data_IF_265777979960
#
_entry.id   IF_265777979960
#
_cell.length_a   1.000
_cell.length_b   1.000
_cell.length_c   1.000
_cell.angle_alpha   90.00
_cell.angle_beta   90.00
_cell.angle_gamma   90.00
#
_symmetry.space_group_name_H-M   'P 1'
#
loop_
_entity.id
_entity.type
_entity.pdbx_description
1 polymer ?
#
# COMPACT_ATOMS: atom_id res chain seq x y z
N UNK A 1 33.49 6.00 -9.28
CA UNK A 1 32.60 5.98 -7.75
C UNK A 1 33.25 7.22 -7.07
N UNK A 2 31.54 8.35 -7.04
CA UNK A 2 31.78 9.55 -6.79
C UNK A 2 32.27 9.64 -5.50
N UNK A 3 32.96 10.82 -5.15
CA UNK A 3 34.14 10.86 -4.08
C UNK A 3 32.40 11.42 -2.79
N UNK A 4 32.46 10.80 -2.32
CA UNK A 4 31.21 11.09 -0.83
C UNK A 4 31.37 12.64 -0.36
N UNK A 5 30.31 13.42 -0.45
CA UNK A 5 30.31 14.92 -0.22
C UNK A 5 31.16 14.90 1.17
N UNK A 6 31.74 16.36 1.93
CA UNK A 6 32.39 16.58 2.46
C UNK A 6 31.10 16.45 3.71
N UNK A 7 29.89 17.18 3.51
CA UNK A 7 28.61 16.93 4.34
C UNK A 7 28.35 15.78 4.64
N UNK A 8 28.33 14.81 4.05
CA UNK A 8 28.05 13.19 3.99
C UNK A 8 29.19 12.95 5.51
N UNK A 9 30.25 13.64 5.67
CA UNK A 9 31.23 12.67 6.78
C UNK A 9 30.84 13.57 8.48
N UNK A 10 30.01 14.56 7.99
CA UNK A 10 29.41 15.65 9.23
C UNK A 10 29.09 14.94 10.54
N UNK A 11 28.98 15.39 11.83
CA UNK A 11 28.24 14.48 12.51
C UNK A 11 26.75 14.67 12.37
N UNK A 12 26.04 13.24 12.50
CA UNK A 12 24.60 13.37 11.87
C UNK A 12 23.58 14.00 12.43
N UNK A 13 23.51 14.72 13.34
CA UNK A 13 22.79 15.39 14.18
C UNK A 13 23.00 17.01 13.24
N UNK A 14 24.22 17.23 12.83
CA UNK A 14 24.61 18.44 11.55
C UNK A 14 24.14 18.29 10.43
N UNK A 15 24.15 16.90 9.79
CA UNK A 15 23.76 16.56 8.85
C UNK A 15 22.20 16.94 8.73
N UNK A 16 21.58 16.06 9.22
CA UNK A 16 19.79 16.04 9.68
C UNK A 16 18.92 17.90 9.31
N UNK A 17 20.01 18.64 10.89
CA UNK A 17 19.58 19.42 10.71
C UNK A 17 19.99 21.04 9.49
N UNK A 18 20.81 20.32 8.36
CA UNK A 18 20.84 20.73 6.92
C UNK A 18 19.92 20.60 6.17
N UNK A 19 19.50 19.13 6.23
CA UNK A 19 18.71 18.20 5.50
C UNK A 19 17.16 19.19 5.73
N UNK A 20 16.87 19.12 6.88
CA UNK A 20 15.44 19.87 7.19
C UNK A 20 15.23 21.14 6.99
N UNK A 21 16.39 22.01 7.15
CA UNK A 21 16.67 23.30 6.74
C UNK A 21 16.31 23.58 4.89
N UNK A 22 17.25 22.66 4.03
CA UNK A 22 17.09 22.30 2.70
C UNK A 22 15.83 22.39 2.26
N UNK A 23 15.19 21.41 3.49
CA UNK A 23 13.34 21.04 2.95
C UNK A 23 12.67 22.50 3.22
N UNK A 24 12.62 22.98 4.63
CA UNK A 24 11.77 24.21 4.57
C UNK A 24 11.84 25.26 3.85
N UNK A 25 13.00 25.84 3.06
CA UNK A 25 13.54 26.62 1.78
C UNK A 25 13.43 27.66 2.30
N UNK A 26 13.62 27.83 3.62
CA UNK A 26 13.32 29.63 4.25
C UNK A 26 15.06 30.31 4.25
N UNK A 27 16.11 30.12 4.21
CA UNK A 27 17.19 30.50 4.51
C UNK A 27 17.91 29.87 3.01
N UNK A 28 19.02 30.85 3.17
CA UNK A 28 19.90 31.22 2.32
C UNK A 28 21.17 30.72 2.44
N UNK A 29 21.73 30.18 1.80
CA UNK A 29 23.16 29.86 2.00
C UNK A 29 23.81 30.13 2.91
N UNK A 30 23.90 31.58 3.28
CA UNK A 30 24.65 32.20 4.69
C UNK A 30 23.85 32.22 5.95
N UNK A 31 22.57 32.26 5.46
CA UNK A 31 21.58 32.67 6.91
C UNK A 31 21.87 30.77 7.32
N UNK A 32 22.00 29.87 5.99
CA UNK A 32 21.48 28.66 7.11
C UNK A 32 23.40 28.02 7.77
N UNK A 33 24.05 28.72 7.28
CA UNK A 33 25.80 28.75 7.84
C UNK A 33 25.60 29.53 9.27
N UNK A 34 24.88 30.58 9.24
CA UNK A 34 24.70 31.14 10.67
C UNK A 34 23.79 30.37 11.73
N UNK A 35 22.85 29.89 10.96
CA UNK A 35 21.54 28.83 11.75
C UNK A 35 22.71 27.89 12.49
N UNK A 36 23.44 27.26 11.22
CA UNK A 36 24.61 26.27 11.93
C UNK A 36 25.41 26.42 13.44
N UNK A 37 25.70 27.64 12.85
CA UNK A 37 26.80 28.28 14.00
C UNK A 37 25.93 28.58 15.53
N UNK A 38 24.78 28.98 15.74
CA UNK A 38 23.99 29.27 16.25
C UNK A 38 23.56 27.41 17.28
N UNK A 39 23.37 26.65 16.80
CA UNK A 39 22.72 25.42 16.76
C UNK A 39 23.76 24.05 16.96
N UNK A 40 25.29 24.60 16.87
CA UNK A 40 26.18 23.76 16.59
C UNK A 40 27.75 24.41 16.78
N UNK A 41 27.80 24.92 18.34
CA UNK A 41 29.05 26.02 17.96
C UNK A 41 30.48 25.59 17.90
N UNK A 42 30.49 23.94 18.27
CA UNK A 42 31.20 23.63 18.43
C UNK A 42 31.88 22.27 17.12
N UNK A 43 30.67 22.45 16.16
CA UNK A 43 30.63 21.38 15.12
C UNK A 43 31.69 21.89 13.75
N UNK A 44 32.17 21.10 13.46
CA UNK A 44 33.13 21.64 12.12
C UNK A 44 32.41 22.22 11.18
N UNK A 45 32.67 23.63 10.16
CA UNK A 45 31.82 24.25 9.61
C UNK A 45 32.11 23.83 8.15
N UNK A 46 30.39 23.52 7.44
CA UNK A 46 30.70 23.23 5.93
C UNK A 46 31.06 24.66 5.20
N UNK A 47 31.77 24.55 4.22
CA UNK A 47 32.25 26.02 3.18
C UNK A 47 30.43 25.79 2.46
N UNK A 48 30.25 27.13 2.19
CA UNK A 48 29.21 27.92 1.16
C UNK A 48 29.18 26.55 -0.05
N UNK A 49 30.55 26.49 -0.50
CA UNK A 49 30.26 25.68 -1.79
C UNK A 49 30.16 24.31 -1.21
N UNK A 50 30.24 23.65 -0.55
CA UNK A 50 29.99 22.48 0.17
C UNK A 50 28.81 22.21 0.04
N UNK A 51 27.92 23.12 0.81
CA UNK A 51 26.49 23.45 1.11
C UNK A 51 25.69 23.38 -0.32
N UNK A 52 26.35 24.51 -1.00
CA UNK A 52 25.90 24.76 -2.50
C UNK A 52 25.72 23.76 -3.34
N UNK A 53 26.94 22.50 -3.17
CA UNK A 53 26.87 21.10 -4.21
C UNK A 53 25.91 19.99 -4.03
N UNK A 54 25.69 19.91 -2.65
CA UNK A 54 24.84 19.43 -1.46
C UNK A 54 23.44 19.62 -1.76
N UNK A 55 22.96 21.24 -1.69
CA UNK A 55 21.74 21.47 -1.97
C UNK A 55 21.28 20.66 -3.56
N UNK A 56 21.98 21.38 -4.27
CA UNK A 56 21.70 20.63 -5.74
C UNK A 56 21.36 19.40 -5.77
N UNK A 57 22.19 18.28 -5.13
CA UNK A 57 21.77 17.13 -5.13
C UNK A 57 20.64 16.23 -4.41
N UNK A 58 20.69 17.15 -3.06
CA UNK A 58 19.28 16.98 -2.58
C UNK A 58 18.24 17.61 -2.69
N UNK A 59 18.21 18.43 -3.96
CA UNK A 59 17.03 19.09 -4.62
C UNK A 59 16.68 18.19 -5.80
N UNK A 60 17.24 17.62 -6.42
CA UNK A 60 17.25 16.32 -7.46
C UNK A 60 16.28 14.95 -6.63
N UNK A 61 17.34 14.87 -5.19
CA UNK A 61 16.85 13.84 -4.80
C UNK A 61 15.05 13.88 -4.02
N UNK A 62 15.06 15.14 -3.83
CA UNK A 62 13.72 15.44 -3.46
C UNK A 62 12.68 15.39 -4.19
N UNK A 63 13.04 16.02 -5.72
CA UNK A 63 12.45 16.40 -6.72
C UNK A 63 11.73 14.92 -7.33
N UNK A 64 12.85 13.63 -7.41
CA UNK A 64 12.42 11.90 -7.63
C UNK A 64 10.99 11.77 -6.50
N UNK A 65 11.32 11.82 -4.92
CA UNK A 65 10.56 11.57 -3.88
C UNK A 65 9.41 12.12 -4.51
N UNK A 66 9.10 13.35 -4.45
CA UNK A 66 7.91 14.04 -5.29
C UNK A 66 7.33 13.28 -6.13
N UNK A 67 7.89 12.84 -7.02
CA UNK A 67 7.34 12.32 -8.13
C UNK A 67 6.99 10.98 -7.78
N UNK A 68 7.62 10.02 -7.46
CA UNK A 68 7.34 8.83 -6.55
C UNK A 68 5.73 9.11 -5.38
N UNK A 69 6.01 10.10 -4.85
CA UNK A 69 4.65 10.41 -4.05
C UNK A 69 3.43 10.36 -5.11
N UNK A 70 3.74 11.59 -5.79
CA UNK A 70 2.56 11.94 -6.78
C UNK A 70 1.94 10.47 -7.47
N UNK A 71 3.25 9.86 -8.04
CA UNK A 71 2.71 8.55 -8.49
C UNK A 71 1.60 7.41 -7.94
N UNK A 72 2.63 7.49 -6.59
CA UNK A 72 1.89 6.67 -5.67
C UNK A 72 0.37 7.37 -5.01
N UNK A 73 0.25 8.39 -4.98
CA UNK A 73 -1.31 8.87 -5.19
C UNK A 73 -2.22 8.55 -6.39
N UNK A 74 -1.77 8.94 -7.27
CA UNK A 74 -2.57 8.54 -8.29
C UNK A 74 -2.61 7.11 -9.13
N UNK A 75 -1.90 6.10 -8.41
CA UNK A 75 -2.01 4.89 -7.96
C UNK A 75 -2.92 4.36 -6.88
N UNK A 76 -3.41 5.73 -6.09
CA UNK A 76 -4.57 5.16 -5.06
C UNK A 76 -5.33 5.57 -5.26
N UNK A 77 -5.65 7.13 -5.36
CA UNK A 77 -6.71 7.46 -6.56
C UNK A 77 -7.64 6.66 -7.70
N UNK A 78 -6.96 6.21 -9.02
CA UNK A 78 -7.24 5.58 -10.09
C UNK A 78 -8.05 3.91 -9.46
N UNK A 79 -7.16 3.35 -8.25
CA UNK A 79 -7.62 2.52 -7.46
C UNK A 79 -8.76 1.44 -6.96
N UNK A 80 -9.37 3.00 -6.40
CA UNK A 80 -10.54 3.28 -5.70
C UNK A 80 -10.61 3.39 -3.94
N UNK A 81 -11.58 3.70 -3.42
CA UNK A 81 -11.91 4.01 -2.12
C UNK A 81 -11.88 2.60 -1.57
N UNK A 82 -11.36 1.59 -1.32
CA UNK A 82 -11.38 0.44 0.11
C UNK A 82 -10.17 0.23 0.80
N UNK A 83 -9.54 1.37 1.81
CA UNK A 83 -8.59 0.77 2.15
C UNK A 83 -8.84 -0.59 3.26
N UNK A 84 -9.64 -1.45 3.38
CA UNK A 84 -9.77 -2.30 4.62
C UNK A 84 -9.94 -3.54 3.89
N UNK A 85 -10.02 -4.02 2.85
CA UNK A 85 -9.56 -5.30 2.53
C UNK A 85 -7.72 -6.00 2.08
N UNK A 86 -8.05 -7.10 3.25
CA UNK A 86 -5.97 -7.39 3.36
C UNK A 86 -5.55 -7.56 2.25
N UNK A 87 -6.43 -7.54 0.85
CA UNK A 87 -5.63 -7.75 -0.63
C UNK A 87 -5.24 -5.83 -0.72
N UNK A 88 -6.06 -5.05 -0.25
CA UNK A 88 -5.51 -3.84 -0.20
C UNK A 88 -4.24 -3.60 0.14
N UNK A 89 -3.81 -4.00 1.16
CA UNK A 89 -2.66 -3.73 1.97
C UNK A 89 -1.46 -4.67 1.20
N UNK A 90 -1.73 -6.19 0.80
CA UNK A 90 -1.10 -6.82 0.56
C UNK A 90 -0.53 -6.10 -0.81
N UNK A 91 -1.42 -5.69 -1.53
CA UNK A 91 -0.90 -4.83 -2.92
C UNK A 91 0.05 -3.35 -2.79
N UNK A 92 -0.80 -2.95 -1.68
CA UNK A 92 0.42 -1.48 -1.35
C UNK A 92 1.51 -1.89 -0.98
N UNK A 93 1.86 -2.96 -0.56
CA UNK A 93 3.52 -4.04 -0.27
C UNK A 93 3.87 -4.21 -1.35
N UNK A 94 2.90 -4.37 -2.30
CA UNK A 94 3.36 -5.46 -3.51
C UNK A 94 4.14 -4.00 -4.80
N UNK A 95 3.59 -3.12 -4.62
CA UNK A 95 3.64 -1.89 -5.11
C UNK A 95 4.80 -1.21 -4.43
N UNK A 96 4.99 -1.00 -3.02
CA UNK A 96 6.01 -0.60 -2.50
C UNK A 96 7.28 -1.32 -3.06
N UNK A 97 7.09 -2.65 -3.16
CA UNK A 97 8.28 -4.02 -3.50
C UNK A 97 8.59 -3.57 -4.62
N UNK A 98 7.63 -3.55 -5.76
CA UNK A 98 8.05 -3.19 -7.17
C UNK A 98 8.74 -2.09 -6.94
N UNK A 99 8.20 -0.84 -6.50
CA UNK A 99 8.72 0.47 -6.40
C UNK A 99 10.07 0.55 -5.80
N UNK A 100 10.41 -0.41 -4.58
CA UNK A 100 11.80 -0.80 -4.00
C UNK A 100 12.71 -1.34 -5.02
N UNK A 101 12.11 -2.26 -6.01
CA UNK A 101 12.93 -2.88 -6.93
C UNK A 101 13.03 -2.26 -7.80
N UNK A 102 12.61 -1.28 -8.38
CA UNK A 102 12.47 -0.31 -9.24
C UNK A 102 13.62 1.25 -9.26
N UNK A 103 13.72 1.32 -7.79
CA UNK A 103 14.86 2.34 -7.48
C UNK A 103 15.88 1.56 -7.28
N UNK A 104 16.14 0.11 -6.88
CA UNK A 104 17.19 -0.67 -6.55
C UNK A 104 17.97 -0.98 -8.45
N UNK A 105 16.60 -1.50 -8.80
CA UNK A 105 17.20 -1.59 -10.37
C UNK A 105 17.24 -0.40 -11.36
N UNK A 106 16.65 1.00 -10.68
CA UNK A 106 16.98 2.11 -11.83
C UNK A 106 18.38 2.74 -10.65
N UNK A 107 19.36 1.84 -10.18
CA UNK A 107 20.89 1.68 -10.21
C UNK A 107 21.63 0.87 -11.05
N UNK A 108 20.40 0.72 -11.88
CA UNK A 108 21.06 -0.48 -13.24
C UNK A 108 20.65 0.20 -14.44
N UNK A 109 19.44 0.80 -14.86
CA UNK A 109 18.47 1.48 -16.03
C UNK A 109 18.14 2.44 -15.59
N UNK A 110 18.21 4.45 -16.13
CA UNK A 110 17.66 4.86 -15.92
C UNK A 110 15.96 5.84 -16.97
N UNK A 111 15.57 4.42 -16.89
CA UNK A 111 14.22 4.15 -17.88
C UNK A 111 12.96 4.04 -17.23
N UNK A 112 12.93 3.77 -16.18
CA UNK A 112 11.38 3.68 -15.85
C UNK A 112 10.46 4.96 -15.58
N UNK A 113 9.45 5.26 -16.26
CA UNK A 113 8.37 6.19 -17.07
C UNK A 113 7.37 6.72 -16.23
N UNK A 114 6.90 7.74 -15.77
CA UNK A 114 5.48 7.77 -14.70
C UNK A 114 4.55 7.28 -15.80
N UNK A 115 4.77 6.87 -17.30
CA UNK A 115 3.39 6.24 -18.07
C UNK A 115 3.65 4.67 -17.91
N UNK A 116 4.61 3.96 -17.42
CA UNK A 116 4.57 2.61 -17.24
C UNK A 116 4.24 2.12 -15.89
N UNK A 117 4.36 2.81 -14.99
CA UNK A 117 4.29 3.05 -14.07
C UNK A 117 2.27 2.87 -13.52
N UNK A 118 1.47 4.03 -14.71
CA UNK A 118 0.44 4.32 -14.67
C UNK A 118 -0.16 2.82 -15.39
N UNK A 119 0.58 2.22 -16.76
CA UNK A 119 0.17 1.15 -17.13
C UNK A 119 0.19 -0.16 -16.48
N UNK A 120 0.86 -0.16 -15.00
CA UNK A 120 0.99 -1.48 -14.90
C UNK A 120 -0.10 -1.11 -13.38
N UNK A 121 -0.38 -0.05 -12.81
CA UNK A 121 -1.53 0.60 -11.80
C UNK A 121 -2.84 0.10 -12.81
N UNK A 122 -3.34 -0.11 -13.87
CA UNK A 122 -4.40 -0.39 -14.71
C UNK A 122 -4.30 -1.66 -14.98
N UNK A 123 -3.33 -2.29 -15.17
CA UNK A 123 -3.14 -4.00 -15.12
C UNK A 123 -3.49 -4.58 -13.92
N UNK A 124 -3.02 -3.89 -12.79
CA UNK A 124 -3.44 -4.58 -10.99
C UNK A 124 -4.86 -4.65 -11.09
N UNK A 125 -5.35 -2.91 -11.22
CA UNK A 125 -6.92 -2.74 -11.08
C UNK A 125 -7.64 -4.09 -11.92
N UNK A 126 -7.14 -3.91 -13.13
CA UNK A 126 -8.00 -4.83 -13.82
C UNK A 126 -8.00 -6.41 -13.42
N UNK A 127 -7.05 -6.67 -12.90
CA UNK A 127 -6.83 -8.49 -12.24
C UNK A 127 -7.79 -8.10 -11.00
N UNK A 128 -7.35 -7.13 -10.46
CA UNK A 128 -8.29 -6.71 -9.18
C UNK A 128 -10.11 -6.90 -9.58
N UNK A 129 -10.43 -6.16 -10.45
CA UNK A 129 -11.63 -6.36 -10.90
C UNK A 129 -12.10 -7.84 -11.02
N UNK A 130 -11.23 -8.21 -11.87
CA UNK A 130 -11.65 -9.56 -12.46
C UNK A 130 -11.99 -10.87 -10.98
N UNK A 131 -10.69 -10.37 -9.92
CA UNK A 131 -10.67 -11.72 -8.75
C UNK A 131 -12.10 -11.11 -8.13
N UNK A 132 -12.63 -10.19 -8.02
CA UNK A 132 -13.97 -9.42 -7.27
C UNK A 132 -15.07 -10.06 -7.98
N UNK A 133 -15.25 -9.83 -9.13
CA UNK A 133 -15.91 -10.66 -9.96
C UNK A 133 -16.02 -11.70 -9.84
N UNK A 134 -14.61 -12.69 -9.69
CA UNK A 134 -14.78 -14.15 -9.49
C UNK A 134 -15.18 -14.71 -8.09
N UNK A 135 -15.06 -14.00 -7.08
CA UNK A 135 -15.55 -14.04 -5.84
C UNK A 135 -16.71 -13.77 -5.54
N UNK A 136 -17.58 -13.36 -5.88
CA UNK A 136 -18.85 -12.62 -6.20
C UNK A 136 -19.67 -13.89 -6.72
N UNK A 137 -19.14 -14.34 -7.69
CA UNK A 137 -20.03 -15.25 -8.46
C UNK A 137 -19.60 -16.69 -7.90
N UNK A 138 -18.28 -16.73 -7.35
CA UNK A 138 -18.60 -17.99 -6.14
C UNK A 138 -19.52 -17.99 -5.11
N UNK A 139 -19.91 -16.86 -4.26
CA UNK A 139 -20.11 -16.59 -3.44
C UNK A 139 -21.86 -16.79 -3.17
N UNK A 140 -21.91 -16.43 -5.02
CA UNK A 140 -23.80 -16.54 -5.79
C UNK A 140 -23.92 -17.89 -6.00
N UNK A 141 -22.77 -19.05 -6.51
CA UNK A 141 -23.03 -20.12 -6.78
C UNK A 141 -23.21 -20.97 -5.22
N UNK A 142 -22.07 -20.97 -4.28
CA UNK A 142 -22.07 -21.31 -2.76
C UNK A 142 -23.70 -20.95 -2.03
N UNK A 143 -24.30 -20.32 -2.32
CA UNK A 143 -25.87 -19.85 -1.67
C UNK A 143 -26.75 -20.37 -2.28
N UNK A 144 -26.61 -20.60 -4.30
CA UNK A 144 -27.53 -21.24 -4.61
C UNK A 144 -27.30 -22.61 -4.25
N UNK A 145 -26.26 -23.27 -4.41
CA UNK A 145 -25.91 -24.32 -3.98
C UNK A 145 -26.36 -25.26 -2.74
N UNK A 146 -26.15 -24.20 -1.30
CA UNK A 146 -26.88 -24.41 -0.45
C UNK A 146 -28.45 -24.18 0.27
N UNK A 147 -28.79 -23.30 -0.98
CA UNK A 147 -30.25 -23.02 -0.89
C UNK A 147 -31.53 -24.23 -1.50
N UNK A 148 -30.71 -24.89 -2.55
CA UNK A 148 -31.05 -26.02 -2.92
C UNK A 148 -30.24 -27.55 -2.87
N UNK A 149 -29.51 -27.52 -1.20
CA UNK A 149 -29.21 -28.47 -0.50
C UNK A 149 -30.83 -28.51 0.73
N UNK A 150 -30.68 -27.21 1.20
CA UNK A 150 -31.91 -27.34 2.23
C UNK A 150 -33.46 -27.74 1.73
N UNK A 151 -33.27 -26.56 0.39
CA UNK A 151 -34.50 -27.38 -0.40
C UNK A 151 -34.72 -29.02 -0.37
N UNK A 152 -33.65 -29.93 -0.81
CA UNK A 152 -33.80 -30.80 -1.03
C UNK A 152 -34.22 -31.59 0.63
N UNK A 153 -33.41 -31.17 1.32
CA UNK A 153 -33.14 -31.96 2.60
C UNK A 153 -34.78 -31.51 3.37
N UNK A 154 -35.18 -30.68 2.95
CA UNK A 154 -36.88 -30.57 3.30
C UNK A 154 -37.63 -31.47 2.91
N UNK A 155 -37.55 -31.51 1.65
CA UNK A 155 -38.42 -32.67 1.23
C UNK A 155 -38.23 -34.04 1.09
N UNK A 156 -37.01 -34.43 1.34
CA UNK A 156 -36.73 -35.73 2.00
C UNK A 156 -37.66 -35.94 3.80
N UNK A 157 -37.54 -34.62 4.62
CA UNK A 157 -37.65 -34.57 5.64
C UNK A 157 -39.01 -34.77 6.01
N UNK A 158 -39.97 -33.82 4.66
CA UNK A 158 -41.18 -34.15 4.59
C UNK A 158 -41.70 -35.55 4.09
N UNK A 159 -41.00 -36.32 3.28
CA UNK A 159 -41.25 -37.57 3.01
C UNK A 159 -41.18 -38.85 4.31
N UNK A 160 -40.25 -38.68 4.74
CA UNK A 160 -40.01 -39.43 6.14
C UNK A 160 -40.97 -38.63 7.13
N UNK A 161 -41.81 -37.95 7.00
CA UNK A 161 -43.03 -37.37 8.14
C UNK A 161 -43.61 -38.18 8.59
N UNK A 162 -43.73 -38.95 9.99
CA UNK A 162 -44.54 -40.18 10.32
C UNK A 162 -44.42 -41.36 10.08
N UNK A 163 -43.18 -41.90 9.44
CA UNK A 163 -42.89 -42.59 9.01
C UNK A 163 -41.99 -43.85 10.57
N UNK A 164 -41.11 -43.16 11.37
CA UNK A 164 -40.36 -43.82 12.25
C UNK A 164 -41.23 -43.41 13.87
N UNK A 165 -42.79 -43.29 13.72
CA UNK A 165 -43.31 -43.23 14.52
C UNK A 165 -42.81 -42.18 16.05
N UNK A 166 -42.10 -41.42 15.33
CA UNK A 166 -42.28 -40.03 16.15
C UNK A 166 -43.22 -38.95 16.45
N UNK A 167 -43.15 -38.15 17.75
CA UNK A 167 -44.35 -37.49 18.29
C UNK A 167 -43.92 -36.21 17.03
N UNK A 168 -44.87 -35.46 16.38
CA UNK A 168 -45.05 -34.41 15.13
C UNK A 168 -43.35 -32.64 15.83
N UNK A 169 -44.17 -32.77 17.43
CA UNK A 169 -43.28 -31.80 17.78
C UNK A 169 -41.63 -32.18 18.14
N UNK A 170 -41.31 -33.00 17.62
CA UNK A 170 -40.09 -33.64 18.13
C UNK A 170 -39.76 -33.52 16.59
N UNK A 171 -40.28 -33.89 15.70
CA UNK A 171 -39.50 -33.45 14.58
C UNK A 171 -39.48 -32.57 13.55
N UNK A 172 -40.69 -31.82 14.32
CA UNK A 172 -40.30 -30.30 14.07
C UNK A 172 -39.05 -29.41 14.62
N UNK A 173 -39.12 -30.02 15.95
CA UNK A 173 -37.19 -29.96 16.65
C UNK A 173 -36.35 -29.62 15.81
N UNK A 174 -36.23 -31.14 15.38
CA UNK A 174 -35.37 -31.95 14.21
C UNK A 174 -35.03 -31.13 13.39
N UNK A 175 -36.17 -30.68 12.61
CA UNK A 175 -36.20 -29.85 11.36
C UNK A 175 -35.76 -28.33 11.55
N UNK A 176 -36.13 -27.93 12.70
CA UNK A 176 -35.41 -26.25 12.69
C UNK A 176 -34.12 -25.92 13.19
N UNK A 177 -33.50 -27.38 13.75
CA UNK A 177 -31.93 -27.38 14.40
C UNK A 177 -31.31 -27.69 13.10
N UNK A 178 -31.81 -28.67 11.83
CA UNK A 178 -31.15 -28.65 11.21
C UNK A 178 -30.97 -27.54 9.83
N UNK A 179 -32.15 -27.01 9.61
CA UNK A 179 -32.26 -25.75 9.03
C UNK A 179 -31.48 -24.63 9.19
N UNK A 180 -30.86 -24.21 10.85
CA UNK A 180 -30.92 -23.54 10.96
C UNK A 180 -31.78 -22.28 11.57
N UNK A 181 -32.76 -23.09 11.81
CA UNK A 181 -33.61 -21.80 11.81
C UNK A 181 -33.93 -21.83 13.56
N UNK A 182 -32.85 -21.71 14.51
CA UNK A 182 -32.61 -21.69 15.74
C UNK A 182 -31.79 -21.22 16.45
#
# INVERSE_FOLDING_TARGET
MGRKSSIDRLEPAVRTHIEKRLRERRLTLDELIEDLHEHFPSADKPSRSAIGRYKVSFDEMAKRLREQQAMASLLVEELGENPNDKAGALMVQSIQTLTTHATLGAQIDDKTTIDDVRKLARAAKDVLQASKASREERKAIEREAREALLAEQEQRLEEMRGSDGMSEEFEDRIRRVLMGKA
#
